data_IF_097564807513
#
_entry.id   IF_097564807513
#
_cell.length_a   1.000
_cell.length_b   1.000
_cell.length_c   1.000
_cell.angle_alpha   90.00
_cell.angle_beta   90.00
_cell.angle_gamma   90.00
#
_symmetry.space_group_name_H-M   'P 1'
#
loop_
_entity.id
_entity.type
_entity.pdbx_description
1 polymer ?
#
# COMPACT_ATOMS: atom_id res chain seq x y z
N UNK A 1 -19.93 -1.29 6.76
CA UNK A 1 -20.82 -1.79 7.98
C UNK A 1 -19.73 -0.72 9.07
N UNK A 2 -20.55 0.45 9.24
CA UNK A 2 -20.34 1.65 10.08
C UNK A 2 -18.93 1.32 11.22
N UNK A 3 -19.59 0.26 12.09
CA UNK A 3 -18.45 0.16 12.88
C UNK A 3 -16.57 -0.06 12.63
N UNK A 4 -16.74 -1.24 11.39
CA UNK A 4 -15.56 -1.51 10.65
C UNK A 4 -14.87 -0.44 10.24
N UNK A 5 -15.23 0.48 9.49
CA UNK A 5 -15.24 1.41 8.46
C UNK A 5 -14.56 3.03 9.82
N UNK A 6 -15.18 2.81 11.34
CA UNK A 6 -14.80 3.80 12.31
C UNK A 6 -13.72 3.45 12.94
N UNK A 7 -13.97 1.85 13.43
CA UNK A 7 -12.13 1.15 13.88
C UNK A 7 -11.19 1.37 12.94
N UNK A 8 -11.63 1.12 11.62
CA UNK A 8 -10.57 1.18 10.70
C UNK A 8 -9.58 2.09 10.47
N UNK A 9 -10.47 3.24 10.41
CA UNK A 9 -10.01 4.81 10.17
C UNK A 9 -9.41 5.56 11.55
N UNK A 10 -10.02 5.39 12.89
CA UNK A 10 -8.94 5.55 14.11
C UNK A 10 -8.11 4.62 14.04
N UNK A 11 -7.47 3.18 13.95
CA UNK A 11 -6.34 2.38 13.91
C UNK A 11 -5.53 3.52 13.09
N UNK A 12 -5.68 3.69 11.40
CA UNK A 12 -5.12 4.44 10.75
C UNK A 12 -4.39 5.32 11.41
N UNK A 13 -5.68 6.01 12.08
CA UNK A 13 -4.90 7.62 12.69
C UNK A 13 -4.19 7.22 13.70
N UNK A 14 -3.92 6.80 14.55
CA UNK A 14 -2.89 6.17 15.50
C UNK A 14 -1.63 5.41 14.65
N UNK A 15 -1.97 4.70 13.63
CA UNK A 15 -0.54 4.16 13.26
C UNK A 15 0.14 5.52 12.28
N UNK A 16 -0.03 6.72 11.60
CA UNK A 16 0.55 7.50 11.84
C UNK A 16 1.69 8.17 12.47
N UNK A 17 1.52 7.80 14.02
CA UNK A 17 3.03 7.65 14.81
C UNK A 17 3.93 6.60 15.02
N UNK A 18 5.12 6.59 14.97
CA UNK A 18 5.87 5.17 15.28
C UNK A 18 5.86 4.43 16.22
N UNK A 19 5.97 5.25 17.33
CA UNK A 19 5.38 4.26 18.44
C UNK A 19 4.67 3.70 18.50
N UNK A 20 3.20 3.75 18.03
CA UNK A 20 2.24 2.71 17.52
C UNK A 20 2.91 1.95 16.85
N UNK A 21 2.94 2.31 15.70
CA UNK A 21 3.95 0.93 14.76
C UNK A 21 4.11 -0.14 14.97
N UNK A 22 5.51 0.63 16.41
CA UNK A 22 6.28 -0.57 17.07
C UNK A 22 5.51 -1.18 18.11
N UNK A 23 4.34 -0.82 18.69
CA UNK A 23 3.65 -1.66 19.45
C UNK A 23 2.58 -2.82 18.49
N UNK A 24 2.33 -2.72 17.41
CA UNK A 24 1.52 -3.23 16.49
C UNK A 24 2.16 -4.52 15.64
N UNK A 25 1.15 -5.79 16.37
CA UNK A 25 1.96 -6.64 15.60
C UNK A 25 1.81 -6.46 13.84
N UNK A 26 2.64 -6.51 13.41
CA UNK A 26 3.03 -5.94 11.80
C UNK A 26 2.77 -7.38 10.68
N UNK A 27 3.39 -8.30 11.25
CA UNK A 27 2.88 -9.21 10.42
C UNK A 27 1.25 -9.70 10.32
N UNK A 28 0.46 -9.65 11.72
CA UNK A 28 -0.94 -9.75 11.27
C UNK A 28 -1.60 -8.59 10.54
N UNK A 29 -0.96 -7.09 10.28
CA UNK A 29 -1.40 -6.07 10.39
C UNK A 29 -1.43 -6.34 8.52
N UNK A 30 0.11 -6.75 8.05
CA UNK A 30 -0.13 -6.95 6.39
C UNK A 30 -0.25 -8.27 5.84
N UNK A 31 -0.65 -9.05 6.83
CA UNK A 31 -1.07 -10.25 6.05
C UNK A 31 -3.15 -9.45 6.18
N UNK A 32 -3.47 -8.98 7.07
CA UNK A 32 -4.68 -8.11 6.51
C UNK A 32 -5.20 -7.19 6.24
N UNK A 33 -4.24 -6.65 5.74
CA UNK A 33 -3.82 -5.82 3.71
C UNK A 33 -4.20 -7.06 3.14
N UNK A 34 -3.45 -7.74 3.12
CA UNK A 34 -3.04 -8.69 1.91
C UNK A 34 -4.44 -9.89 1.54
N UNK A 35 -5.14 -10.32 2.73
CA UNK A 35 -6.70 -10.67 2.69
C UNK A 35 -7.74 -9.96 1.95
N UNK A 36 -7.17 -8.53 2.97
CA UNK A 36 -8.26 -7.31 2.03
C UNK A 36 -8.72 -7.27 0.58
N UNK A 37 -7.72 -6.80 0.03
CA UNK A 37 -7.48 -6.57 -1.55
C UNK A 37 -7.47 -7.98 -1.78
N UNK A 38 -6.79 -9.22 -1.84
CA UNK A 38 -7.24 -10.22 -2.67
C UNK A 38 -8.83 -10.62 -2.44
N UNK A 39 -9.73 -10.41 -1.33
CA UNK A 39 -11.15 -10.59 -1.49
C UNK A 39 -11.73 -9.95 -1.86
N UNK A 40 -11.45 -8.49 -2.07
CA UNK A 40 -11.99 -7.47 -3.56
C UNK A 40 -11.75 -8.01 -5.10
N UNK A 41 -10.73 -8.71 -4.65
CA UNK A 41 -10.55 -9.10 -6.45
C UNK A 41 -11.40 -10.78 -6.75
N UNK A 42 -11.39 -11.59 -5.92
CA UNK A 42 -12.19 -12.82 -5.91
C UNK A 42 -14.13 -12.23 -6.00
N UNK A 43 -14.14 -11.01 -4.87
CA UNK A 43 -15.82 -11.45 -4.67
C UNK A 43 -16.48 -10.77 -5.67
N UNK A 44 -15.50 -9.48 -6.83
CA UNK A 44 -15.75 -8.59 -7.63
C UNK A 44 -16.78 -7.52 -6.40
N UNK A 45 -16.85 -6.38 -7.11
CA UNK A 45 -16.68 -5.04 -6.29
C UNK A 45 -17.96 -4.87 -6.65
N UNK A 46 -18.99 -5.04 -5.47
CA UNK A 46 -20.01 -4.35 -4.76
C UNK A 46 -19.78 -2.98 -4.51
N UNK A 47 -20.02 -1.86 -5.64
CA UNK A 47 -19.22 -0.18 -5.56
C UNK A 47 -19.28 0.22 -3.85
N UNK A 48 -20.61 0.12 -3.01
CA UNK A 48 -20.86 0.50 -2.04
C UNK A 48 -20.34 0.01 -1.12
N UNK A 49 -19.85 -1.37 -1.05
CA UNK A 49 -19.52 -2.25 0.25
C UNK A 49 -17.61 -2.29 -0.17
N UNK A 50 -17.18 -2.15 -1.08
CA UNK A 50 -15.85 -2.28 -1.69
C UNK A 50 -14.96 -1.14 -0.65
N UNK A 51 -14.90 0.30 -1.69
CA UNK A 51 -15.13 1.60 -0.97
C UNK A 51 -13.98 1.80 0.06
N UNK A 52 -14.44 1.07 1.55
CA UNK A 52 -13.93 1.73 2.59
C UNK A 52 -12.85 0.95 3.31
N UNK A 53 -12.70 -0.80 3.04
CA UNK A 53 -11.92 -1.20 3.49
C UNK A 53 -10.65 -1.50 2.29
N UNK A 54 -10.38 -1.51 1.46
CA UNK A 54 -9.33 -1.63 0.73
C UNK A 54 -8.67 -0.23 1.10
N UNK A 55 -9.30 0.90 0.90
CA UNK A 55 -8.87 2.14 0.68
C UNK A 55 -7.98 2.55 2.01
N UNK A 56 -8.51 1.89 3.15
CA UNK A 56 -7.59 1.61 4.51
C UNK A 56 -6.45 1.29 4.47
N UNK A 57 -6.55 0.28 3.04
CA UNK A 57 -4.70 -0.82 2.99
C UNK A 57 -4.08 -0.12 2.56
N UNK A 58 -4.49 0.76 1.55
CA UNK A 58 -3.22 2.02 0.90
C UNK A 58 -2.83 2.85 2.16
N UNK A 59 -3.78 3.43 2.94
CA UNK A 59 -3.35 3.90 4.10
C UNK A 59 -2.19 3.37 5.37
N UNK A 60 -2.54 2.28 5.29
CA UNK A 60 -1.77 1.39 6.54
C UNK A 60 -0.34 1.16 5.35
N UNK A 61 -0.37 0.77 4.67
CA UNK A 61 0.84 0.23 3.68
C UNK A 61 1.08 1.93 3.40
N UNK A 62 1.04 3.62 3.73
CA UNK A 62 1.40 4.20 4.16
C UNK A 62 2.49 4.20 4.64
N UNK A 63 1.59 4.07 5.97
CA UNK A 63 2.30 4.02 7.25
C UNK A 63 3.73 3.35 7.69
N UNK A 64 3.13 2.31 7.10
CA UNK A 64 4.31 0.84 7.31
C UNK A 64 5.30 1.59 6.26
N UNK A 65 5.31 1.54 5.02
CA UNK A 65 6.53 2.71 4.08
C UNK A 65 6.73 3.96 5.04
N UNK A 66 6.21 4.28 5.40
CA UNK A 66 6.52 5.57 6.53
C UNK A 66 7.76 5.32 7.41
N UNK A 67 7.32 4.49 7.99
CA UNK A 67 7.74 4.19 9.24
C UNK A 67 8.74 2.70 9.44
N UNK A 68 9.26 3.08 7.80
CA UNK A 68 10.04 1.18 7.59
C UNK A 68 11.16 1.35 8.34
N UNK A 69 11.87 2.09 8.27
CA UNK A 69 13.41 2.08 8.47
C UNK A 69 13.89 1.94 9.54
N UNK A 70 12.65 2.74 10.84
CA UNK A 70 12.61 2.33 12.42
C UNK A 70 11.38 1.43 12.48
N UNK A 71 11.43 0.63 12.02
CA UNK A 71 10.58 -0.59 12.20
C UNK A 71 11.35 -2.53 10.97
N UNK A 72 12.62 -2.10 10.91
CA UNK A 72 13.43 -3.06 10.78
C UNK A 72 13.02 -2.98 8.74
N UNK A 73 13.29 -2.41 8.07
CA UNK A 73 13.01 -2.25 6.76
C UNK A 73 13.37 -3.63 6.08
N UNK A 74 14.10 -4.09 6.23
CA UNK A 74 14.18 -5.28 5.75
C UNK A 74 13.50 -6.66 6.08
N UNK A 75 12.58 -6.77 7.64
CA UNK A 75 12.07 -7.67 8.09
C UNK A 75 10.38 -7.34 7.30
N UNK A 76 10.22 -5.58 7.16
CA UNK A 76 8.87 -5.58 6.98
C UNK A 76 8.84 -5.48 5.41
N UNK A 77 9.64 -5.74 4.72
CA UNK A 77 9.77 -5.90 3.18
C UNK A 77 9.91 -7.66 3.27
N UNK A 78 10.51 -8.35 3.41
CA UNK A 78 10.29 -9.77 3.84
C UNK A 78 8.69 -10.62 4.38
N UNK A 79 8.52 -9.29 5.27
CA UNK A 79 6.77 -9.75 5.38
C UNK A 79 5.87 -9.75 4.27
N UNK A 80 6.16 -8.58 3.65
CA UNK A 80 5.26 -8.01 2.77
C UNK A 80 5.39 -9.06 1.19
N UNK A 81 6.61 -9.54 1.41
CA UNK A 81 6.82 -10.57 -0.06
C UNK A 81 6.27 -11.65 -0.05
N UNK A 82 6.12 -12.35 1.75
CA UNK A 82 5.69 -13.55 2.27
C UNK A 82 4.49 -13.25 2.35
N UNK A 83 3.63 -12.09 2.49
CA UNK A 83 2.15 -12.25 2.29
C UNK A 83 1.45 -11.83 0.48
N UNK A 84 2.62 -11.84 -0.19
CA UNK A 84 1.57 -10.70 -1.76
C UNK A 84 1.27 -9.69 -1.28
N UNK A 85 1.63 -8.91 -0.13
CA UNK A 85 0.91 -7.29 -0.11
C UNK A 85 1.37 -6.48 -0.96
N UNK A 86 2.51 -6.09 -1.69
CA UNK A 86 3.19 -5.84 -2.77
C UNK A 86 2.68 -5.78 -4.35
N UNK A 87 2.55 -6.97 -4.61
CA UNK A 87 2.08 -7.74 -5.66
C UNK A 87 0.28 -7.58 -6.09
N UNK A 88 -0.55 -7.66 -4.70
CA UNK A 88 -1.59 -7.20 -4.62
C UNK A 88 -2.43 -5.75 -4.55
N UNK A 89 -1.23 -4.78 -3.96
CA UNK A 89 -1.15 -3.10 -3.90
C UNK A 89 -1.33 -2.84 -5.66
N UNK A 90 -0.10 -3.50 -6.46
CA UNK A 90 0.15 -2.83 -8.08
C UNK A 90 -1.32 -4.07 -8.37
N UNK A 91 -1.44 -4.75 -8.32
CA UNK A 91 -2.66 -5.35 -9.26
C UNK A 91 -4.24 -4.73 -8.90
N UNK A 92 -4.44 -4.41 -7.84
CA UNK A 92 -5.68 -3.71 -7.00
C UNK A 92 -5.40 -2.24 -8.02
N UNK A 93 -4.63 -1.29 -7.97
CA UNK A 93 -4.56 -0.17 -8.33
C UNK A 93 -4.38 -0.12 -10.27
N UNK A 94 -3.68 -1.15 -11.08
CA UNK A 94 -4.01 -1.42 -12.50
C UNK A 94 -5.19 -1.52 -12.46
N UNK A 95 -5.88 -2.85 -11.80
CA UNK A 95 -7.36 -3.47 -12.52
C UNK A 95 -8.52 -3.01 -11.58
N UNK A 96 -8.21 -1.97 -10.73
CA UNK A 96 -9.91 -1.03 -9.85
C UNK A 96 -9.65 0.03 -10.38
N UNK A 97 -11.55 0.52 -10.11
CA UNK A 97 -11.03 2.00 -10.21
C UNK A 97 -11.17 2.25 -8.75
N UNK A 98 -10.00 3.01 -8.53
CA UNK A 98 -9.55 4.20 -7.23
C UNK A 98 -9.85 5.65 -7.35
N UNK A 99 -10.22 6.41 -6.67
CA UNK A 99 -10.49 7.70 -6.44
C UNK A 99 -8.84 7.95 -6.50
N UNK A 100 -8.64 9.49 -7.34
CA UNK A 100 -7.65 10.31 -7.27
C UNK A 100 -6.25 10.09 -6.13
N UNK A 101 -6.89 10.59 -5.04
CA UNK A 101 -6.38 10.87 -3.36
C UNK A 101 -6.37 9.64 -3.28
N UNK A 102 -6.67 8.02 -3.21
CA UNK A 102 -6.17 7.20 -2.90
C UNK A 102 -5.13 6.63 -3.92
N UNK A 103 -5.01 6.84 -4.80
CA UNK A 103 -4.02 6.70 -5.97
C UNK A 103 -2.74 7.98 -5.72
N UNK A 104 -2.99 8.98 -5.00
CA UNK A 104 -1.91 9.69 -4.55
C UNK A 104 -1.17 8.98 -3.52
N UNK A 105 -1.81 8.72 -2.29
CA UNK A 105 -1.28 8.14 -0.95
C UNK A 105 -0.65 6.71 -1.46
N UNK A 106 -1.51 6.02 -2.57
CA UNK A 106 -0.20 4.69 -2.87
C UNK A 106 0.58 5.08 -3.54
N UNK A 107 0.96 6.03 -4.10
CA UNK A 107 2.16 6.31 -5.25
C UNK A 107 3.31 6.86 -4.34
N UNK A 108 2.58 8.19 -3.32
CA UNK A 108 3.70 8.26 -2.09
C UNK A 108 3.78 6.95 -1.59
N UNK A 109 3.49 6.07 -1.11
CA UNK A 109 3.89 4.73 -0.96
C UNK A 109 5.19 4.15 -1.49
N UNK A 110 4.50 4.15 -2.88
CA UNK A 110 5.39 3.48 -3.94
C UNK A 110 6.81 4.32 -3.95
N UNK A 111 6.82 5.42 -3.62
CA UNK A 111 7.88 6.37 -3.89
C UNK A 111 9.06 5.63 -2.63
N UNK A 112 8.62 5.91 -1.90
CA UNK A 112 8.88 5.28 -0.33
C UNK A 112 10.07 3.75 -0.40
N UNK A 113 9.05 3.43 -1.08
CA UNK A 113 9.49 1.70 -1.17
C UNK A 113 10.58 1.99 -2.21
N UNK A 114 10.64 2.49 -2.92
CA UNK A 114 11.52 2.56 -4.09
C UNK A 114 12.45 3.61 -3.55
N UNK A 115 12.55 4.51 -2.52
CA UNK A 115 13.74 5.04 -2.25
C UNK A 115 14.67 4.18 -0.93
N UNK A 116 13.57 3.00 -0.58
CA UNK A 116 14.60 2.29 0.20
C UNK A 116 15.57 1.17 -0.67
N UNK A 117 17.17 1.18 0.51
CA UNK A 117 17.99 0.56 -0.27
C UNK A 117 17.79 -0.73 -0.54
N UNK A 118 17.44 -1.58 0.76
CA UNK A 118 17.33 -3.32 0.65
C UNK A 118 16.29 -3.66 -0.73
N UNK A 119 14.96 -2.67 -0.77
CA UNK A 119 14.48 -2.73 -2.18
C UNK A 119 14.65 -2.63 -2.91
N UNK A 120 15.58 -1.21 -3.24
CA UNK A 120 16.43 -1.64 -4.31
C UNK A 120 17.73 -2.53 -4.98
N UNK A 121 18.18 -2.99 -4.06
CA UNK A 121 19.35 -4.18 -3.76
C UNK A 121 19.05 -5.22 -4.72
N UNK A 122 17.41 -5.70 -3.78
CA UNK A 122 17.10 -6.60 -4.24
C UNK A 122 15.26 -6.65 -5.20
N UNK A 123 15.50 -5.55 -6.12
CA UNK A 123 14.37 -5.15 -6.58
C UNK A 123 13.53 -6.35 -7.20
N UNK A 124 14.59 -7.07 -8.21
CA UNK A 124 14.06 -8.46 -8.86
C UNK A 124 13.02 -9.59 -8.14
N UNK A 125 13.78 -9.76 -6.25
CA UNK A 125 13.29 -10.71 -5.58
C UNK A 125 12.03 -10.21 -5.39
N UNK A 126 11.53 -8.94 -4.84
CA UNK A 126 10.17 -7.91 -4.96
C UNK A 126 9.54 -8.21 -5.61
N UNK A 127 9.81 -7.77 -6.82
CA UNK A 127 9.29 -7.83 -8.07
C UNK A 127 9.25 -9.05 -9.57
N UNK A 128 9.31 -10.19 -8.42
CA UNK A 128 9.57 -11.38 -9.55
C UNK A 128 8.71 -12.07 -10.55
N UNK A 129 7.54 -11.35 -10.02
CA UNK A 129 6.39 -11.50 -11.51
C UNK A 129 6.66 -10.51 -12.53
N UNK A 130 6.78 -10.87 -13.92
CA UNK A 130 6.61 -9.94 -15.36
C UNK A 130 5.17 -8.77 -14.67
N UNK A 131 4.25 -9.50 -14.43
CA UNK A 131 3.27 -8.90 -14.46
C UNK A 131 2.98 -7.69 -13.46
N UNK A 132 4.10 -7.61 -12.19
CA UNK A 132 4.42 -6.63 -10.54
C UNK A 132 4.56 -5.61 -11.30
N UNK A 133 6.12 -6.08 -12.24
CA UNK A 133 6.65 -5.01 -12.97
C UNK A 133 6.15 -4.43 -14.43
N UNK A 134 5.18 -4.81 -14.94
CA UNK A 134 4.72 -4.16 -16.01
C UNK A 134 3.61 -3.40 -15.19
N UNK A 135 2.60 -3.91 -14.29
CA UNK A 135 1.99 -3.03 -13.30
C UNK A 135 2.47 -1.63 -12.60
N UNK A 136 3.54 -1.87 -12.26
CA UNK A 136 4.50 -0.63 -11.65
C UNK A 136 4.93 0.52 -12.57
N UNK A 137 4.83 0.12 -14.02
CA UNK A 137 5.40 0.77 -14.98
C UNK A 137 4.60 1.59 -15.49
N UNK A 138 2.98 1.25 -15.40
CA UNK A 138 1.44 1.42 -15.38
C UNK A 138 1.74 2.57 -14.68
N UNK A 139 1.63 2.50 -13.20
CA UNK A 139 1.33 3.58 -12.01
C UNK A 139 2.32 4.53 -12.04
N UNK A 140 3.72 4.40 -12.95
CA UNK A 140 4.62 5.50 -13.13
C UNK A 140 3.61 6.77 -14.04
N UNK A 141 2.82 6.44 -14.79
CA UNK A 141 1.80 7.48 -15.74
C UNK A 141 0.55 8.31 -15.07
N UNK A 142 0.21 7.08 -13.66
CA UNK A 142 -0.36 7.47 -12.54
C UNK A 142 0.05 8.45 -11.84
N UNK A 143 1.06 8.41 -11.43
CA UNK A 143 2.18 9.12 -10.50
C UNK A 143 2.23 10.40 -11.36
N UNK A 144 2.57 10.57 -12.36
CA UNK A 144 2.37 11.71 -13.41
C UNK A 144 1.28 12.23 -13.23
N UNK A 145 -0.07 12.08 -13.24
CA UNK A 145 -1.12 13.03 -13.13
C UNK A 145 -1.11 13.21 -11.70
N UNK A 146 -1.31 12.58 -10.88
CA UNK A 146 -1.29 12.96 -9.58
C UNK A 146 -0.14 14.08 -9.33
N UNK A 147 1.14 14.02 -9.59
CA UNK A 147 1.96 15.19 -9.32
C UNK A 147 1.35 16.41 -9.92
N UNK A 148 0.94 16.36 -11.31
CA UNK A 148 0.16 17.22 -12.19
C UNK A 148 -1.28 17.88 -11.22
N UNK A 149 -1.70 17.28 -11.02
CA UNK A 149 -2.78 17.40 -9.91
C UNK A 149 -2.18 18.49 -8.41
N UNK A 150 -1.44 18.28 -8.21
CA UNK A 150 -1.25 19.27 -7.10
C UNK A 150 -1.07 18.32 -5.59
N UNK A 151 -1.86 16.81 -5.91
CA UNK A 151 -1.53 15.92 -4.85
C UNK A 151 -0.76 15.18 -3.86
N UNK A 152 0.25 14.99 -4.71
CA UNK A 152 1.59 14.81 -3.90
C UNK A 152 3.10 15.63 -4.72
N UNK A 153 3.63 16.44 -3.79
CA UNK A 153 4.68 17.57 -4.29
C UNK A 153 5.84 17.18 -4.79
N UNK A 154 6.49 16.96 -5.51
CA UNK A 154 7.69 16.86 -6.22
C UNK A 154 8.49 17.17 -5.46
N UNK A 155 9.36 15.88 -4.73
CA UNK A 155 10.59 15.55 -3.87
C UNK A 155 11.37 16.19 -4.99
N UNK A 156 12.52 17.25 -4.78
CA UNK A 156 13.45 17.71 -5.67
C UNK A 156 14.58 17.75 -5.47
#
# INVERSE_FOLDING_TARGET
NTFEESVGALLWKCLVHVEAMQLVDLPLLIRHCSMVLKQVDEKGIDEREARRQESLVFHYFHCIMKHSEELNTREVLELMQDSGLLSSILHHLTHTECTLGLKAVAVESLALLADCEEFQCDLHTFLASPKDREALMELEKVAALVVGDGLVKRSD
#
